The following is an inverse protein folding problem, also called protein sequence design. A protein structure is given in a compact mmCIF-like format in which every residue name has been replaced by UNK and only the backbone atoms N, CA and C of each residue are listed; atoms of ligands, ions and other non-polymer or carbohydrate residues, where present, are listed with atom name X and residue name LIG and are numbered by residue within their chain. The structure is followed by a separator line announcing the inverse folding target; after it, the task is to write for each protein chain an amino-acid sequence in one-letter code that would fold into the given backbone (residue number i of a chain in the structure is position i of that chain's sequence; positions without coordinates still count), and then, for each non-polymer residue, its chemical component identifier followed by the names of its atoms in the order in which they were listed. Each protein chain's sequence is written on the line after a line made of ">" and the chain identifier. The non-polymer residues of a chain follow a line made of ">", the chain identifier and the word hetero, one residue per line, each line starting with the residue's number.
data_IF_001285677126
#
_entry.id   IF_001285677126
#
_cell.length_a   1.000
_cell.length_b   1.000
_cell.length_c   1.000
_cell.angle_alpha   90.00
_cell.angle_beta   90.00
_cell.angle_gamma   90.00
#
_symmetry.space_group_name_H-M   'P 1'
#
loop_
_entity.id
_entity.type
_entity.pdbx_description
1 polymer ?
#
# COMPACT_ATOMS: atom_id res chain seq x y z
N UNK A 1 21.35 -70.34 4.99
CA UNK A 1 22.30 -69.45 4.43
C UNK A 1 21.18 -68.59 3.84
N UNK A 2 19.98 -68.26 3.63
CA UNK A 2 19.15 -67.34 3.69
C UNK A 2 18.80 -66.66 5.33
N UNK A 3 18.61 -66.96 6.45
CA UNK A 3 18.26 -66.20 7.26
C UNK A 3 19.51 -65.07 8.05
N UNK A 4 20.16 -65.59 8.00
CA UNK A 4 21.75 -65.12 8.45
C UNK A 4 21.56 -63.71 7.82
N UNK A 5 21.49 -63.57 6.47
CA UNK A 5 21.47 -62.37 5.65
C UNK A 5 20.40 -61.18 6.21
N UNK A 6 19.65 -61.74 6.76
CA UNK A 6 18.36 -60.86 6.60
C UNK A 6 18.50 -60.25 8.04
N UNK A 7 19.04 -60.92 9.37
CA UNK A 7 19.53 -60.36 10.67
C UNK A 7 20.72 -59.20 10.80
N UNK A 8 21.75 -58.96 10.25
CA UNK A 8 22.81 -58.49 9.64
C UNK A 8 22.37 -57.26 8.69
N UNK A 9 21.27 -57.41 8.07
CA UNK A 9 20.74 -56.09 7.46
C UNK A 9 19.86 -54.92 8.64
N UNK A 10 19.01 -56.10 9.45
CA UNK A 10 17.98 -55.35 10.52
C UNK A 10 18.58 -55.00 11.28
N UNK A 11 19.87 -55.74 11.92
CA UNK A 11 20.58 -55.12 12.95
C UNK A 11 21.48 -53.70 12.11
N UNK A 12 21.80 -53.43 10.89
CA UNK A 12 22.66 -52.04 10.81
C UNK A 12 21.84 -51.35 10.27
N UNK A 13 20.55 -51.51 9.89
CA UNK A 13 19.58 -50.63 10.38
C UNK A 13 18.73 -49.85 11.49
N UNK A 14 18.64 -50.66 12.47
CA UNK A 14 18.33 -50.21 13.60
C UNK A 14 19.54 -49.96 14.17
N UNK A 15 21.08 -50.25 14.41
CA UNK A 15 22.42 -49.50 14.20
C UNK A 15 22.29 -48.18 13.40
N UNK A 16 22.01 -48.10 12.64
CA UNK A 16 21.40 -46.33 12.02
C UNK A 16 20.72 -45.89 12.28
N UNK A 17 19.30 -46.10 12.59
CA UNK A 17 18.27 -45.43 13.37
C UNK A 17 18.72 -44.69 14.94
N UNK A 18 19.70 -45.68 15.62
CA UNK A 18 20.06 -45.72 16.80
C UNK A 18 21.05 -44.19 16.82
N UNK A 19 22.11 -44.12 16.26
CA UNK A 19 22.70 -43.40 15.58
C UNK A 19 22.40 -42.04 14.96
N UNK A 20 21.01 -41.45 13.80
CA UNK A 20 20.13 -40.71 14.32
C UNK A 20 19.67 -40.22 14.96
N UNK A 21 19.29 -41.32 16.30
CA UNK A 21 18.61 -40.75 17.62
C UNK A 21 19.30 -40.18 18.65
N UNK A 22 20.74 -40.21 18.84
CA UNK A 22 21.47 -40.39 19.36
C UNK A 22 22.10 -39.03 19.79
N UNK A 23 22.07 -38.13 18.55
CA UNK A 23 22.83 -37.04 18.57
C UNK A 23 21.59 -35.78 18.94
N UNK A 24 21.86 -35.22 20.39
CA UNK A 24 20.56 -34.16 20.04
C UNK A 24 20.40 -33.20 19.16
N UNK A 25 18.91 -32.97 18.83
CA UNK A 25 18.33 -31.65 17.64
C UNK A 25 19.13 -30.49 17.98
N UNK A 26 20.22 -30.31 18.75
CA UNK A 26 20.86 -28.99 19.04
C UNK A 26 21.97 -28.91 18.62
N UNK A 27 22.56 -29.68 17.69
CA UNK A 27 24.21 -29.51 17.02
C UNK A 27 23.75 -29.37 15.45
N UNK A 28 22.28 -29.62 14.55
CA UNK A 28 22.14 -29.53 13.03
C UNK A 28 21.40 -28.57 12.74
N UNK A 29 21.08 -27.89 13.34
CA UNK A 29 20.12 -26.51 13.26
C UNK A 29 20.52 -24.70 13.67
N UNK A 30 21.64 -24.21 13.97
CA UNK A 30 22.30 -23.22 14.26
C UNK A 30 22.52 -22.99 12.82
N UNK A 31 21.74 -22.81 11.86
CA UNK A 31 21.82 -22.14 10.55
C UNK A 31 22.51 -21.23 10.80
N UNK A 32 24.13 -20.93 10.24
CA UNK A 32 24.55 -19.51 10.84
C UNK A 32 23.89 -18.28 10.23
N UNK A 33 23.17 -17.81 11.21
CA UNK A 33 22.40 -16.24 10.43
C UNK A 33 23.16 -15.32 9.58
N UNK A 34 22.41 -15.41 8.37
CA UNK A 34 23.38 -14.73 7.28
C UNK A 34 23.55 -13.28 7.99
N UNK A 35 24.76 -12.96 8.00
CA UNK A 35 25.31 -11.53 8.06
C UNK A 35 25.90 -10.76 7.00
N UNK A 36 25.13 -9.36 6.49
CA UNK A 36 25.43 -8.78 5.20
C UNK A 36 26.22 -7.73 5.79
N UNK A 37 27.25 -7.57 5.72
CA UNK A 37 28.47 -6.42 5.85
C UNK A 37 28.24 -5.31 5.50
N UNK A 38 27.57 -4.23 5.31
CA UNK A 38 27.85 -2.72 4.39
C UNK A 38 28.94 -2.28 4.63
N UNK A 39 29.59 -2.20 3.57
CA UNK A 39 31.03 -1.54 3.58
C UNK A 39 30.95 -0.30 2.88
N UNK A 40 30.26 -0.41 2.04
CA UNK A 40 29.46 1.13 0.69
C UNK A 40 27.82 0.78 0.45
N UNK A 41 26.99 2.07 0.43
CA UNK A 41 25.84 2.07 0.51
C UNK A 41 25.45 2.40 -1.41
N UNK A 42 25.50 1.21 -1.60
CA UNK A 42 25.52 1.20 -3.57
C UNK A 42 24.20 0.84 -4.07
N UNK A 43 23.97 0.62 -4.75
CA UNK A 43 23.27 0.02 -5.64
C UNK A 43 23.23 -2.17 -5.69
N UNK A 44 24.55 -2.05 -5.91
CA UNK A 44 25.11 -3.59 -5.83
C UNK A 44 24.72 -3.81 -4.33
N UNK A 45 25.24 -3.53 -2.97
CA UNK A 45 24.96 -3.75 -2.14
C UNK A 45 23.29 -3.79 -1.54
N UNK A 46 22.58 -3.28 -2.13
CA UNK A 46 21.37 -2.95 -2.12
C UNK A 46 20.64 -3.91 -2.83
N UNK A 47 20.66 -4.86 -4.32
CA UNK A 47 20.59 -5.51 -4.74
C UNK A 47 20.98 -6.98 -3.78
N UNK A 48 21.83 -6.99 -3.40
CA UNK A 48 21.87 -8.29 -1.93
C UNK A 48 21.36 -8.25 -0.93
N UNK A 49 20.80 -6.99 -0.08
CA UNK A 49 19.97 -6.77 0.38
C UNK A 49 18.30 -6.99 0.01
N UNK A 50 18.27 -6.65 -1.20
CA UNK A 50 16.70 -7.13 -1.94
C UNK A 50 16.98 -8.52 -2.28
N UNK A 51 18.01 -9.67 -2.51
CA UNK A 51 17.77 -10.42 -2.72
C UNK A 51 17.80 -11.40 -1.32
N UNK A 52 17.95 -10.83 -0.19
CA UNK A 52 18.21 -11.75 0.76
C UNK A 52 16.73 -11.43 1.52
N UNK A 53 16.47 -9.82 1.70
CA UNK A 53 15.15 -9.91 2.19
C UNK A 53 13.64 -10.78 0.85
N UNK A 54 13.82 -11.13 0.00
CA UNK A 54 12.89 -11.90 -0.95
C UNK A 54 13.44 -13.44 -0.29
N UNK A 55 14.25 -14.18 0.36
CA UNK A 55 14.43 -15.52 0.77
C UNK A 55 13.13 -15.57 1.86
N UNK A 56 12.85 -14.55 2.48
CA UNK A 56 12.23 -14.42 3.64
C UNK A 56 12.54 -15.14 4.94
N UNK A 57 13.59 -15.21 5.21
CA UNK A 57 14.58 -15.43 6.65
C UNK A 57 15.18 -14.55 6.68
N UNK A 58 15.38 -14.56 8.00
CA UNK A 58 16.16 -13.84 8.94
C UNK A 58 17.46 -13.70 8.41
N UNK A 59 18.19 -12.53 8.85
CA UNK A 59 19.40 -11.64 8.39
C UNK A 59 19.95 -10.61 9.55
N UNK A 60 21.19 -10.46 9.66
CA UNK A 60 22.06 -9.46 9.88
C UNK A 60 22.57 -8.40 9.32
N UNK A 61 21.72 -7.37 9.28
CA UNK A 61 22.87 -6.15 8.76
C UNK A 61 23.74 -5.48 9.59
N UNK A 62 24.71 -5.08 9.31
CA UNK A 62 26.34 -4.79 10.12
C UNK A 62 26.69 -3.58 9.32
N UNK A 63 26.67 -2.48 10.01
CA UNK A 63 27.32 -1.28 9.49
C UNK A 63 28.51 -1.02 10.14
N UNK A 64 29.61 0.03 9.79
CA UNK A 64 30.77 0.62 10.79
C UNK A 64 30.13 1.97 11.32
N UNK A 65 30.45 2.38 12.57
CA UNK A 65 30.35 3.02 13.49
C UNK A 65 29.28 2.60 13.96
N UNK A 66 28.69 4.19 15.22
CA UNK A 66 27.66 4.11 16.06
C UNK A 66 26.00 3.79 15.79
N UNK A 67 25.34 4.02 16.48
CA UNK A 67 24.13 3.68 16.11
C UNK A 67 23.08 5.34 15.36
N UNK A 68 23.71 6.21 15.90
CA UNK A 68 23.11 7.39 14.99
C UNK A 68 23.49 7.74 13.53
N UNK A 69 24.60 6.65 13.47
CA UNK A 69 24.92 6.50 11.80
C UNK A 69 24.36 5.39 11.44
N UNK A 70 24.54 4.62 12.06
CA UNK A 70 23.50 3.20 11.35
C UNK A 70 22.34 3.65 11.16
N UNK A 71 21.28 4.83 12.13
CA UNK A 71 20.11 4.75 10.87
C UNK A 71 20.20 5.49 10.34
N UNK A 72 21.16 6.42 9.59
CA UNK A 72 21.13 7.06 8.71
C UNK A 72 21.68 6.78 7.29
N UNK A 73 22.54 5.18 7.51
CA UNK A 73 23.07 4.98 6.54
C UNK A 73 21.96 3.73 6.20
N UNK A 74 21.01 2.79 7.50
CA UNK A 74 20.20 2.12 6.82
C UNK A 74 19.28 2.99 5.79
N UNK A 75 18.72 4.36 6.38
CA UNK A 75 17.44 4.75 5.59
C UNK A 75 18.07 4.66 4.23
N UNK A 76 19.52 5.30 3.99
CA UNK A 76 19.91 5.61 2.73
C UNK A 76 20.02 4.00 1.79
N UNK A 77 20.14 2.93 2.91
CA UNK A 77 20.34 1.63 2.19
C UNK A 77 18.91 1.55 1.39
N UNK A 78 18.09 1.45 2.14
CA UNK A 78 16.52 1.09 2.00
C UNK A 78 15.57 1.85 1.17
N UNK A 79 15.98 2.90 0.68
CA UNK A 79 15.70 3.88 -0.45
C UNK A 79 16.58 3.20 -1.60
N UNK A 80 18.07 2.68 -1.70
CA UNK A 80 18.38 2.29 -2.43
C UNK A 80 17.71 0.42 -2.79
N UNK A 81 17.37 -0.30 -1.75
CA UNK A 81 16.48 -1.61 -1.73
C UNK A 81 15.52 -1.34 -2.62
N UNK A 82 14.79 0.27 -2.48
CA UNK A 82 13.45 0.11 -2.97
C UNK A 82 13.75 0.41 -4.16
N UNK A 83 14.41 0.92 -4.78
CA UNK A 83 15.04 1.43 -6.30
C UNK A 83 15.22 -0.04 -7.24
N UNK A 84 15.18 -1.29 -6.49
CA UNK A 84 15.68 -2.89 -6.76
C UNK A 84 13.89 -3.11 -7.15
N UNK A 85 12.75 -2.91 -7.15
CA UNK A 85 11.67 -2.75 -7.55
C UNK A 85 11.26 -2.14 -8.06
N UNK A 86 10.15 -2.24 -9.24
CA UNK A 86 9.27 -1.18 -9.85
C UNK A 86 8.46 -0.28 -8.92
N UNK A 87 7.85 -1.55 -7.92
CA UNK A 87 6.96 -0.56 -6.72
C UNK A 87 7.54 0.57 -5.55
N UNK A 88 8.48 0.28 -5.50
CA UNK A 88 9.43 0.96 -4.25
C UNK A 88 9.34 0.83 -3.04
N UNK A 89 9.12 0.15 -2.37
CA UNK A 89 8.60 -0.27 -1.28
C UNK A 89 10.11 -0.08 -0.36
N UNK A 90 9.85 0.39 0.47
CA UNK A 90 10.91 1.02 1.39
C UNK A 90 10.77 0.51 2.69
N UNK A 91 11.79 -0.62 3.48
CA UNK A 91 11.72 -1.52 4.21
C UNK A 91 12.04 -0.94 5.38
N UNK A 92 12.90 0.61 5.64
CA UNK A 92 13.38 1.03 6.95
C UNK A 92 11.74 1.03 7.89
N UNK A 93 10.75 2.32 7.18
CA UNK A 93 9.65 2.32 8.29
C UNK A 93 9.62 1.21 9.38
N UNK A 94 9.26 -0.14 8.52
CA UNK A 94 8.77 -1.43 8.90
C UNK A 94 10.19 -1.81 10.15
N UNK A 95 11.17 -1.81 10.14
CA UNK A 95 12.24 -1.96 10.77
C UNK A 95 12.53 -1.45 11.74
N UNK A 96 12.19 0.00 11.60
CA UNK A 96 12.63 0.75 12.49
C UNK A 96 11.28 1.25 13.52
N UNK A 97 10.18 0.71 12.95
CA UNK A 97 9.30 1.04 14.24
C UNK A 97 9.14 -0.23 15.23
N UNK A 98 9.90 -1.60 15.47
CA UNK A 98 10.21 -2.18 16.67
C UNK A 98 11.17 -1.99 17.22
N UNK A 99 12.10 -1.24 16.88
CA UNK A 99 13.32 -0.20 17.21
C UNK A 99 13.35 0.88 17.73
N UNK A 100 12.02 1.00 18.45
CA UNK A 100 12.14 2.31 19.21
C UNK A 100 12.83 3.69 18.14
N UNK A 101 13.06 3.64 17.17
CA UNK A 101 13.29 4.74 16.40
C UNK A 101 12.58 6.25 16.31
N UNK A 102 11.18 6.22 16.03
CA UNK A 102 10.09 6.68 15.83
C UNK A 102 9.49 7.55 17.75
N UNK A 103 10.13 6.86 18.37
CA UNK A 103 9.97 7.52 19.52
C UNK A 103 8.35 6.52 20.31
N UNK A 104 8.05 5.86 20.09
CA UNK A 104 6.76 5.34 20.91
C UNK A 104 7.52 4.46 21.67
N UNK A 105 7.56 5.18 22.94
CA UNK A 105 7.70 3.95 24.12
C UNK A 105 6.19 3.18 24.34
N UNK A 106 5.94 2.10 24.11
CA UNK A 106 4.43 2.12 24.33
C UNK A 106 3.69 0.49 23.65
N UNK A 107 3.70 -0.47 24.54
CA UNK A 107 3.89 -2.37 24.39
C UNK A 107 5.16 -2.39 23.58
N UNK A 108 5.88 -3.38 24.29
CA UNK A 108 6.77 -3.88 24.02
C UNK A 108 8.52 -3.15 24.51
N UNK A 109 8.86 -2.98 25.83
CA UNK A 109 10.35 -2.74 26.56
C UNK A 109 10.71 -3.83 25.78
N UNK A 110 12.30 -3.94 24.85
CA UNK A 110 13.08 -4.74 24.71
C UNK A 110 12.97 -5.36 22.97
N UNK A 111 11.94 -4.40 22.34
CA UNK A 111 12.57 -4.83 20.91
C UNK A 111 13.75 -4.62 19.81
N UNK A 112 14.14 -5.39 19.47
CA UNK A 112 15.56 -5.93 18.60
C UNK A 112 15.72 -4.65 18.34
N UNK A 113 16.72 -4.34 18.96
CA UNK A 113 17.54 -2.59 19.25
C UNK A 113 18.59 -3.21 18.41
N UNK A 114 19.22 -1.99 17.34
CA UNK A 114 20.51 -2.44 17.00
C UNK A 114 21.66 -2.48 18.41
N UNK A 115 22.52 -3.47 17.67
CA UNK A 115 23.63 -3.81 18.83
C UNK A 115 25.11 -3.44 18.45
N UNK A 116 25.68 -2.45 19.64
CA UNK A 116 27.09 -1.89 19.03
C UNK A 116 28.04 -3.23 19.48
N UNK A 117 29.11 -3.66 18.75
CA UNK A 117 30.02 -4.33 19.02
C UNK A 117 31.26 -4.13 18.12
N UNK A 118 32.67 -4.17 18.00
CA UNK A 118 33.81 -4.09 17.63
C UNK A 118 33.79 -3.03 16.40
N UNK A 119 33.08 -1.77 17.29
CA UNK A 119 33.18 -0.57 15.94
C UNK A 119 31.92 -0.48 14.51
N UNK A 120 31.15 -1.79 14.91
CA UNK A 120 29.90 -2.09 13.93
C UNK A 120 28.93 -2.05 15.18
N UNK A 121 27.62 -1.35 14.21
CA UNK A 121 26.22 -1.70 14.76
C UNK A 121 25.70 -2.11 13.75
N UNK A 122 24.78 -3.43 14.62
CA UNK A 122 24.43 -4.21 13.11
C UNK A 122 22.72 -4.73 14.37
N UNK A 123 22.15 -4.77 13.44
CA UNK A 123 20.42 -4.89 13.24
C UNK A 123 20.08 -5.91 12.53
N UNK A 124 19.31 -7.33 13.50
CA UNK A 124 18.88 -8.32 12.79
C UNK A 124 17.51 -8.09 12.35
N UNK A 125 17.38 -8.28 10.80
CA UNK A 125 16.12 -7.92 9.88
C UNK A 125 15.66 -9.42 10.28
N UNK A 126 14.25 -9.20 11.22
CA UNK A 126 13.37 -10.38 11.50
C UNK A 126 12.63 -11.12 9.98
N UNK A 127 12.11 -12.50 10.41
CA UNK A 127 11.41 -13.51 9.11
C UNK A 127 10.10 -12.09 8.62
N UNK A 128 9.70 -11.72 9.92
CA UNK A 128 8.34 -10.95 10.24
C UNK A 128 8.20 -10.03 8.91
N UNK A 129 9.39 -8.84 8.95
CA UNK A 129 9.99 -7.80 8.25
C UNK A 129 10.34 -8.13 7.02
N UNK A 130 10.61 -9.41 6.26
CA UNK A 130 11.13 -10.04 5.20
C UNK A 130 9.67 -10.30 4.75
N UNK A 131 8.90 -10.80 5.53
CA UNK A 131 6.92 -10.89 4.75
C UNK A 131 6.96 -9.71 4.88
N UNK A 132 6.69 -8.67 5.41
CA UNK A 132 6.20 -7.48 5.31
C UNK A 132 6.85 -6.63 3.65
N UNK A 133 7.91 -7.06 3.45
CA UNK A 133 8.70 -6.85 2.01
C UNK A 133 8.24 -7.49 1.06
N UNK A 134 8.30 -8.77 1.25
CA UNK A 134 7.65 -9.62 0.04
C UNK A 134 5.97 -9.48 -0.78
N UNK A 135 5.51 -9.09 0.44
CA UNK A 135 3.60 -8.74 0.67
C UNK A 135 3.54 -7.61 -0.03
N UNK A 136 4.41 -6.39 1.08
CA UNK A 136 4.48 -5.16 0.42
C UNK A 136 4.55 -4.76 -1.25
N UNK A 137 5.46 -5.75 -1.58
CA UNK A 137 5.78 -5.72 -3.21
C UNK A 137 4.51 -5.83 -4.05
N UNK A 138 4.18 -7.33 -3.14
CA UNK A 138 3.04 -8.19 -4.30
C UNK A 138 2.01 -6.76 -3.98
N UNK A 139 1.38 -6.60 -2.82
CA UNK A 139 0.42 -5.65 -2.43
C UNK A 139 0.48 -4.50 -3.27
N UNK A 140 1.11 -3.99 -4.09
CA UNK A 140 1.17 -2.64 -4.35
C UNK A 140 1.55 -2.97 -6.22
N UNK A 141 2.06 -3.88 -6.86
CA UNK A 141 2.22 -4.60 -7.99
C UNK A 141 0.78 -5.09 -8.51
N UNK A 142 0.01 -5.38 -7.66
CA UNK A 142 -1.83 -5.79 -7.53
C UNK A 142 -2.21 -4.42 -7.82
N UNK A 143 -2.68 -3.60 -7.12
CA UNK A 143 -2.66 -2.37 -6.87
C UNK A 143 -2.57 -1.11 -8.51
N UNK A 144 -1.77 -1.72 -8.62
CA UNK A 144 -1.31 -1.14 -10.07
C UNK A 144 -1.61 -1.56 -10.90
N UNK A 145 -1.24 -2.99 -11.78
CA UNK A 145 -2.12 -4.15 -12.44
C UNK A 145 -3.46 -3.90 -12.62
N UNK A 146 -4.76 -3.56 -11.28
CA UNK A 146 -5.80 -3.22 -11.41
C UNK A 146 -6.16 -1.90 -11.76
N UNK A 147 -5.52 -0.94 -11.02
CA UNK A 147 -5.51 0.39 -12.09
C UNK A 147 -5.50 0.14 -13.57
N UNK A 148 -4.58 -0.10 -14.46
CA UNK A 148 -3.67 -0.33 -15.86
C UNK A 148 -5.16 -1.30 -16.27
N UNK A 149 -5.29 -2.30 -15.68
CA UNK A 149 -6.85 -2.81 -16.24
C UNK A 149 -8.04 -2.68 -16.25
N UNK A 150 -8.36 -1.44 -15.04
CA UNK A 150 -9.38 -0.70 -15.26
C UNK A 150 -9.48 0.42 -16.10
N UNK A 151 -8.49 0.85 -16.82
CA UNK A 151 -8.23 2.21 -17.66
C UNK A 151 -8.72 1.51 -18.79
N UNK A 152 -7.83 0.30 -19.22
CA UNK A 152 -8.35 -0.93 -20.25
C UNK A 152 -9.33 -1.08 -20.61
N UNK A 153 -10.26 -1.02 -19.74
CA UNK A 153 -11.39 -1.85 -19.67
C UNK A 153 -12.33 -0.10 -20.17
N UNK A 154 -12.22 0.67 -19.11
CA UNK A 154 -13.17 1.94 -19.40
C UNK A 154 -12.69 2.66 -21.05
N UNK A 155 -11.55 2.33 -21.84
CA UNK A 155 -11.25 2.46 -22.87
C UNK A 155 -11.96 1.70 -24.12
N UNK A 156 -12.21 0.51 -23.96
CA UNK A 156 -12.71 -0.76 -24.73
C UNK A 156 -14.71 -0.13 -24.48
N UNK A 157 -14.78 -0.03 -23.36
CA UNK A 157 -16.45 0.16 -22.96
C UNK A 157 -16.86 1.86 -23.69
N UNK A 158 -16.03 3.30 -23.83
CA UNK A 158 -15.95 3.93 -24.35
C UNK A 158 -16.11 4.24 -26.01
N UNK A 159 -14.60 3.38 -26.33
CA UNK A 159 -14.71 3.13 -27.55
C UNK A 159 -16.15 2.22 -28.77
N UNK A 160 -16.57 1.41 -27.66
CA UNK A 160 -18.09 0.51 -27.83
C UNK A 160 -18.94 1.72 -28.19
N UNK A 161 -19.30 2.59 -26.90
CA UNK A 161 -20.17 3.92 -26.81
C UNK A 161 -20.31 4.52 -27.50
N UNK A 162 -18.91 5.06 -28.27
CA UNK A 162 -18.80 6.11 -29.74
C UNK A 162 -19.41 5.22 -30.54
N UNK A 163 -18.91 4.53 -30.92
CA UNK A 163 -19.38 3.17 -32.15
C UNK A 163 -21.14 3.23 -32.37
N UNK A 164 -21.52 3.04 -31.34
CA UNK A 164 -22.70 2.87 -31.18
C UNK A 164 -23.86 4.18 -31.34
N UNK A 165 -23.11 5.25 -31.27
CA UNK A 165 -23.21 6.57 -31.38
C UNK A 165 -23.31 7.07 -32.98
N UNK A 166 -22.00 6.42 -33.67
CA UNK A 166 -21.80 6.65 -34.71
C UNK A 166 -22.61 5.81 -36.18
N UNK A 167 -23.11 4.64 -35.63
CA UNK A 167 -23.67 3.88 -36.46
C UNK A 167 -25.07 4.81 -37.13
N UNK A 168 -25.53 3.83 -38.08
CA UNK A 168 -27.09 4.60 -38.59
C UNK A 168 -28.14 4.67 -37.37
N UNK A 169 -28.78 5.78 -37.10
CA UNK A 169 -29.54 6.11 -36.19
C UNK A 169 -30.73 6.74 -37.12
N UNK A 170 -31.26 6.25 -37.89
CA UNK A 170 -32.68 6.76 -38.59
C UNK A 170 -33.95 6.51 -37.59
N UNK A 171 -33.34 5.60 -36.72
CA UNK A 171 -34.33 4.89 -35.71
C UNK A 171 -34.72 5.72 -34.41
N UNK A 172 -33.56 6.24 -33.83
CA UNK A 172 -33.18 7.36 -33.02
C UNK A 172 -33.95 8.43 -31.98
N UNK A 173 -34.89 8.09 -31.27
CA UNK A 173 -35.58 9.12 -30.84
C UNK A 173 -34.26 10.66 -30.29
N UNK A 174 -32.78 10.63 -30.95
CA UNK A 174 -32.27 11.50 -29.94
C UNK A 174 -31.50 12.82 -31.17
N UNK A 175 -31.88 13.69 -31.08
CA UNK A 175 -31.90 15.20 -31.52
C UNK A 175 -30.17 15.32 -32.11
N UNK A 176 -29.95 15.44 -33.40
CA UNK A 176 -28.75 15.61 -33.93
C UNK A 176 -27.87 16.49 -33.20
N UNK A 177 -27.92 17.31 -32.85
CA UNK A 177 -27.19 18.08 -32.30
C UNK A 177 -26.84 17.88 -30.77
N UNK A 178 -27.76 16.72 -30.00
CA UNK A 178 -27.70 16.12 -28.31
C UNK A 178 -26.52 14.92 -29.20
N UNK A 179 -26.65 14.52 -30.13
CA UNK A 179 -25.68 13.08 -31.16
C UNK A 179 -24.16 13.73 -30.99
N UNK A 180 -24.24 14.68 -31.67
CA UNK A 180 -22.98 15.50 -31.94
C UNK A 180 -22.28 16.14 -30.78
N UNK A 181 -22.89 16.12 -29.57
CA UNK A 181 -22.43 16.56 -27.95
C UNK A 181 -22.21 15.50 -27.65
N UNK A 182 -22.41 14.50 -27.56
CA UNK A 182 -22.10 13.35 -26.57
C UNK A 182 -20.93 12.31 -27.89
N UNK A 183 -21.09 12.68 -28.88
CA UNK A 183 -19.71 11.91 -29.65
C UNK A 183 -18.74 12.54 -29.08
N UNK A 184 -18.11 14.67 -29.58
CA UNK A 184 -17.74 15.27 -29.18
C UNK A 184 -16.67 14.85 -27.78
N UNK A 185 -17.80 14.53 -26.42
CA UNK A 185 -17.60 14.25 -25.15
C UNK A 185 -16.78 12.77 -25.10
N UNK A 186 -17.34 11.75 -25.91
CA UNK A 186 -16.39 10.80 -25.76
C UNK A 186 -15.41 10.32 -26.32
N UNK A 187 -15.36 10.89 -27.85
CA UNK A 187 -13.94 11.23 -27.94
C UNK A 187 -12.86 11.97 -26.77
N UNK A 188 -13.16 13.06 -26.50
CA UNK A 188 -12.24 14.08 -25.48
C UNK A 188 -11.93 12.73 -24.46
N UNK A 189 -13.17 12.11 -24.29
CA UNK A 189 -12.93 10.48 -22.48
C UNK A 189 -11.77 10.20 -23.63
N UNK A 190 -11.97 9.81 -24.64
CA UNK A 190 -10.90 8.61 -25.13
C UNK A 190 -9.88 8.88 -25.15
N UNK A 191 -9.34 10.38 -26.21
CA UNK A 191 -7.83 10.79 -25.43
C UNK A 191 -7.61 10.71 -24.59
N UNK A 192 -8.33 11.13 -23.35
CA UNK A 192 -7.82 11.26 -22.02
C UNK A 192 -7.21 10.25 -21.70
N UNK A 193 -7.85 8.71 -21.63
CA UNK A 193 -7.75 7.26 -20.94
C UNK A 193 -6.65 7.25 -21.91
N UNK A 194 -6.60 7.31 -23.28
CA UNK A 194 -5.63 6.93 -24.08
C UNK A 194 -4.05 7.37 -23.73
N UNK A 195 -3.92 8.51 -23.20
CA UNK A 195 -2.76 9.41 -22.53
C UNK A 195 -2.34 9.22 -21.31
N UNK A 196 -3.41 8.86 -20.64
CA UNK A 196 -3.04 8.09 -19.27
C UNK A 196 -2.66 6.44 -19.47
N UNK A 197 -3.45 6.08 -20.39
CA UNK A 197 -2.77 4.25 -20.59
C UNK A 197 -1.57 4.51 -21.39
N UNK A 198 -0.73 4.96 -21.47
CA UNK A 198 0.47 5.59 -22.29
C UNK A 198 1.27 5.60 -21.16
N UNK A 199 1.05 7.44 -20.21
CA UNK A 199 1.31 6.80 -19.37
C UNK A 199 1.44 6.11 -18.30
N UNK A 200 1.24 5.32 -18.33
CA UNK A 200 0.86 4.57 -16.79
C UNK A 200 1.54 2.68 -17.85
N UNK A 201 2.08 2.89 -18.57
CA UNK A 201 2.64 1.89 -19.24
C UNK A 201 3.82 1.98 -19.54
N UNK A 202 4.39 3.72 -19.44
CA UNK A 202 5.64 3.71 -19.45
C UNK A 202 6.79 4.15 -17.85
N UNK A 203 5.29 4.16 -17.48
CA UNK A 203 5.84 5.00 -16.06
C UNK A 203 5.28 3.61 -14.59
N UNK A 204 6.92 3.56 -13.20
CA UNK A 204 7.02 2.62 -12.82
C UNK A 204 6.23 3.15 -11.60
N UNK A 205 5.32 2.25 -10.57
CA UNK A 205 4.73 2.75 -9.10
C UNK A 205 5.47 3.73 -8.08
N UNK A 206 6.88 3.38 -7.88
CA UNK A 206 8.00 4.14 -7.33
C UNK A 206 7.62 5.34 -7.89
N UNK A 207 7.90 5.72 -9.56
CA UNK A 207 8.04 6.97 -10.12
C UNK A 207 6.96 8.25 -10.52
N UNK A 208 5.66 7.45 -9.93
CA UNK A 208 4.32 7.86 -9.86
C UNK A 208 4.41 9.64 -8.97
N UNK A 209 3.98 10.44 -8.68
CA UNK A 209 3.30 11.31 -8.37
C UNK A 209 2.63 10.96 -6.75
N UNK A 210 2.65 11.75 -5.46
CA UNK A 210 2.18 11.19 -4.38
C UNK A 210 0.65 10.98 -4.42
N UNK A 211 0.06 11.98 -4.91
CA UNK A 211 -1.14 11.63 -5.38
C UNK A 211 -1.56 10.90 -6.13
N UNK A 212 -0.73 10.36 -6.99
CA UNK A 212 -1.39 9.02 -7.80
C UNK A 212 -1.04 7.65 -7.21
N UNK A 213 0.02 7.41 -6.21
CA UNK A 213 0.18 7.13 -5.63
C UNK A 213 -0.92 6.64 -3.91
N UNK A 214 -1.31 7.81 -3.75
CA UNK A 214 -2.80 7.81 -3.06
C UNK A 214 -3.74 7.15 -3.41
N UNK A 215 -3.92 7.55 -5.38
CA UNK A 215 -4.89 6.91 -5.35
C UNK A 215 -4.80 5.18 -5.60
N UNK A 216 -3.40 4.92 -5.96
CA UNK A 216 -3.42 3.62 -6.47
C UNK A 216 -3.70 2.42 -4.88
N UNK A 217 -3.02 2.84 -4.10
CA UNK A 217 -2.57 1.97 -3.19
C UNK A 217 -3.36 3.02 -1.61
N UNK A 218 -4.12 3.97 -1.52
CA UNK A 218 -4.76 4.54 -0.46
C UNK A 218 -6.02 4.65 -1.35
N UNK A 219 -6.38 4.33 -2.42
CA UNK A 219 -8.18 4.51 -2.85
C UNK A 219 -8.79 3.81 -2.16
N UNK A 220 -9.75 4.20 -1.47
CA UNK A 220 -10.73 3.92 -0.39
C UNK A 220 -12.14 4.64 -1.52
N UNK A 221 -13.04 3.67 -2.24
CA UNK A 221 -13.36 3.25 -2.72
C UNK A 221 -14.18 1.85 -3.36
N UNK A 222 -15.70 1.67 -3.19
CA UNK A 222 -17.01 2.80 -2.89
C UNK A 222 -18.25 1.38 -2.60
N UNK A 223 -19.35 1.54 -2.35
CA UNK A 223 -19.98 0.52 -1.75
C UNK A 223 -20.75 -0.49 -2.71
N UNK A 224 -20.83 -1.33 -2.30
CA UNK A 224 -21.57 -2.78 -2.71
C UNK A 224 -23.40 -2.06 -2.56
N UNK A 225 -23.67 -1.03 -1.61
CA UNK A 225 -24.98 -0.67 -1.31
C UNK A 225 -25.28 -0.44 0.23
N UNK A 226 -24.25 -0.41 0.79
CA UNK A 226 -24.62 0.07 2.32
C UNK A 226 -23.86 0.03 3.25
N UNK A 227 -23.80 1.42 3.73
CA UNK A 227 -22.48 1.91 5.03
C UNK A 227 -21.46 1.81 5.05
N UNK A 228 -20.88 2.47 4.14
CA UNK A 228 -19.80 3.61 4.37
C UNK A 228 -18.23 3.12 4.69
N UNK A 229 -17.33 2.98 4.39
CA UNK A 229 -15.97 3.80 4.36
C UNK A 229 -15.10 2.41 4.56
N UNK A 230 -13.62 2.61 3.77
CA UNK A 230 -12.55 1.51 3.53
C UNK A 230 -12.65 0.42 2.17
N UNK A 231 -11.77 1.16 1.38
CA UNK A 231 -10.99 -0.09 0.04
C UNK A 231 -11.66 -1.79 0.87
N UNK A 232 -12.37 -2.68 0.21
CA UNK A 232 -12.54 -3.84 0.54
C UNK A 232 -10.97 -4.28 0.53
N UNK A 233 -10.07 -4.08 1.03
CA UNK A 233 -8.57 -4.19 1.45
C UNK A 233 -8.08 -4.24 2.69
N UNK A 234 -9.30 -3.51 3.28
CA UNK A 234 -9.47 -2.95 4.62
C UNK A 234 -10.62 -3.43 5.09
N UNK A 235 -11.07 -3.71 5.96
CA UNK A 235 -12.69 -3.60 6.61
C UNK A 235 -12.53 -3.46 8.38
N UNK A 236 -13.51 -1.82 8.69
CA UNK A 236 -13.82 -1.55 9.94
C UNK A 236 -14.35 -3.24 10.58
N UNK A 237 -14.20 -3.36 11.93
CA UNK A 237 -14.65 -4.63 12.47
C UNK A 237 -14.52 -4.05 14.52
N UNK A 238 -15.82 -3.75 15.06
CA UNK A 238 -15.82 -3.73 16.24
C UNK A 238 -15.45 -4.58 17.09
N UNK A 239 -15.55 -5.82 16.71
CA UNK A 239 -15.75 -7.41 17.34
C UNK A 239 -14.11 -7.77 17.73
N UNK A 240 -13.70 -7.86 18.90
CA UNK A 240 -12.57 -8.92 19.05
C UNK A 240 -11.21 -7.98 19.12
N UNK A 241 -10.13 -8.49 19.90
CA UNK A 241 -8.76 -7.90 19.56
C UNK A 241 -7.88 -8.39 18.82
N UNK A 242 -8.30 -9.37 17.89
CA UNK A 242 -7.65 -9.82 16.39
C UNK A 242 -7.95 -9.22 15.26
N UNK A 243 -6.49 -8.15 15.67
CA UNK A 243 -6.66 -7.21 13.99
C UNK A 243 -5.45 -8.15 12.78
N UNK A 244 -5.71 -7.50 11.94
CA UNK A 244 -5.25 -7.91 10.60
C UNK A 244 -4.94 -6.54 9.84
N UNK A 245 -3.29 -6.79 10.22
CA UNK A 245 -3.20 -5.47 9.53
C UNK A 245 -1.56 -5.63 8.29
N UNK A 246 -0.91 -7.03 8.56
CA UNK A 246 0.44 -7.16 7.38
C UNK A 246 -0.34 -6.48 6.15
N UNK A 247 1.26 -6.07 5.48
CA UNK A 247 0.59 -6.11 4.00
C UNK A 247 0.40 -7.83 2.80
N UNK A 248 0.25 -8.96 4.01
CA UNK A 248 0.05 -10.00 3.67
C UNK A 248 -1.51 -9.98 3.69
N UNK A 249 -2.56 -9.56 4.36
CA UNK A 249 -3.83 -9.29 4.84
C UNK A 249 -3.97 -8.77 3.86
N UNK A 250 -3.60 -7.49 3.33
CA UNK A 250 -4.17 -6.31 2.67
C UNK A 250 -4.01 -6.99 0.84
N UNK A 251 -2.76 -7.59 1.27
CA UNK A 251 -2.87 -8.52 -0.51
C UNK A 251 -3.63 -9.91 -0.58
N UNK A 252 -4.45 -9.94 0.77
CA UNK A 252 -5.33 -11.13 0.60
C UNK A 252 -6.65 -10.49 0.32
N UNK A 253 -6.84 -9.16 0.61
CA UNK A 253 -8.42 -8.22 0.58
C UNK A 253 -8.88 -9.06 1.95
N UNK A 254 -8.05 -9.58 3.03
CA UNK A 254 -8.35 -10.00 4.78
C UNK A 254 -7.94 -9.12 5.48
N UNK A 255 -7.56 -7.46 5.30
CA UNK A 255 -7.31 -6.66 6.64
C UNK A 255 -8.58 -6.20 7.07
N UNK A 256 -8.17 -6.33 8.64
CA UNK A 256 -9.43 -5.84 9.24
C UNK A 256 -9.42 -5.39 10.55
N UNK A 257 -10.09 -3.71 11.36
CA UNK A 257 -9.57 -3.49 12.31
C UNK A 257 -10.21 -2.37 12.05
N UNK A 258 -10.13 -1.96 13.83
CA UNK A 258 -10.80 -0.51 14.48
C UNK A 258 -10.50 0.69 14.15
N UNK A 259 -10.91 1.62 13.66
CA UNK A 259 -10.56 3.06 12.89
C UNK A 259 -9.11 3.57 13.40
N UNK A 260 -8.19 3.25 14.73
CA UNK A 260 -7.04 3.15 14.60
C UNK A 260 -6.15 2.71 14.28
N UNK A 261 -6.41 1.33 14.32
CA UNK A 261 -5.85 0.67 13.31
C UNK A 261 -5.86 0.39 11.76
N UNK A 262 -6.73 1.24 11.15
CA UNK A 262 -6.87 1.63 10.07
C UNK A 262 -6.14 2.80 9.55
N UNK A 263 -6.19 3.88 10.43
CA UNK A 263 -5.22 5.06 10.40
C UNK A 263 -3.89 4.50 10.72
N UNK A 264 -3.29 3.69 11.25
CA UNK A 264 -2.25 2.99 11.55
C UNK A 264 -1.80 2.31 10.15
N UNK A 265 -2.24 1.50 9.58
CA UNK A 265 -2.53 1.01 8.12
C UNK A 265 -1.96 2.38 6.92
N UNK A 266 -2.73 2.94 7.07
CA UNK A 266 -2.76 4.11 6.16
C UNK A 266 -1.37 4.59 6.02
N UNK A 267 -1.09 4.90 7.64
CA UNK A 267 0.10 5.68 7.86
C UNK A 267 1.66 5.08 7.72
N UNK A 268 1.50 3.44 7.25
CA UNK A 268 2.28 2.47 7.00
C UNK A 268 2.84 2.17 5.73
N UNK A 269 1.46 2.56 4.73
CA UNK A 269 1.15 2.66 3.40
C UNK A 269 2.32 3.58 2.89
N UNK A 270 1.92 4.96 3.67
CA UNK A 270 2.26 5.90 3.34
C UNK A 270 3.64 6.45 3.67
N UNK A 271 4.19 6.29 4.46
CA UNK A 271 5.85 5.89 5.20
C UNK A 271 6.47 4.83 4.09
N UNK A 272 6.04 3.83 3.84
CA UNK A 272 6.85 2.43 2.74
C UNK A 272 7.22 3.12 1.10
N UNK A 273 5.90 3.39 0.71
CA UNK A 273 6.18 4.19 -0.48
C UNK A 273 5.88 5.25 -1.20
N UNK A 274 6.33 6.27 0.27
CA UNK A 274 6.71 7.35 0.02
C UNK A 274 5.40 8.90 -0.50
N UNK A 275 4.19 8.45 -0.36
CA UNK A 275 2.99 9.06 -0.65
C UNK A 275 2.59 10.70 -0.21
N UNK A 276 3.57 11.15 0.96
CA UNK A 276 3.44 11.95 1.26
C UNK A 276 3.50 12.54 2.63
N UNK A 277 2.87 13.30 3.29
CA UNK A 277 2.73 13.82 4.86
C UNK A 277 1.88 13.25 5.59
N UNK A 278 1.77 12.44 6.39
CA UNK A 278 0.57 11.58 7.05
C UNK A 278 0.21 12.59 8.48
N UNK A 279 -0.63 13.12 8.79
CA UNK A 279 -1.30 13.27 10.19
C UNK A 279 -2.64 12.45 10.38
N UNK A 280 -2.84 12.02 11.59
CA UNK A 280 -3.70 11.43 12.33
C UNK A 280 -4.02 12.32 13.40
N UNK A 281 -5.78 12.79 13.80
CA UNK A 281 -6.10 13.11 14.78
C UNK A 281 -7.34 12.20 15.52
N UNK A 282 -7.34 12.26 16.75
CA UNK A 282 -8.47 11.45 17.10
C UNK A 282 -9.31 12.61 17.96
N UNK A 283 -10.79 12.94 18.03
CA UNK A 283 -11.71 13.62 18.47
C UNK A 283 -11.64 13.32 20.26
N UNK A 284 -11.33 14.32 21.27
CA UNK A 284 -11.34 13.86 22.38
C UNK A 284 -12.78 13.63 23.23
N UNK A 285 -14.16 14.01 22.33
CA UNK A 285 -15.32 13.85 22.72
C UNK A 285 -16.04 12.40 22.37
N UNK A 286 -15.23 11.80 21.69
CA UNK A 286 -15.65 10.54 21.24
C UNK A 286 -14.50 9.28 20.96
N UNK A 287 -14.61 7.90 21.55
CA UNK A 287 -13.96 7.29 22.10
C UNK A 287 -13.40 7.03 20.06
N UNK A 288 -13.88 6.98 19.05
CA UNK A 288 -14.06 6.09 17.84
C UNK A 288 -13.61 6.89 16.77
N UNK A 289 -14.18 8.25 16.89
CA UNK A 289 -13.75 9.21 15.98
C UNK A 289 -12.34 9.40 15.32
N UNK A 290 -12.08 9.22 14.66
CA UNK A 290 -10.48 9.17 14.29
C UNK A 290 -10.54 10.12 12.43
N UNK A 291 -9.78 10.72 12.34
CA UNK A 291 -9.47 11.80 10.77
C UNK A 291 -7.80 11.79 10.54
N UNK A 292 -7.92 11.09 9.15
CA UNK A 292 -6.83 11.21 8.92
C UNK A 292 -6.16 12.14 7.44
N UNK A 293 -4.94 12.82 7.57
CA UNK A 293 -5.29 13.93 6.23
C UNK A 293 -3.82 13.16 5.71
N UNK A 294 -3.59 12.98 4.54
CA UNK A 294 -2.49 12.91 3.88
C UNK A 294 -2.06 14.30 3.13
N UNK A 295 -1.33 15.19 3.67
CA UNK A 295 -0.38 15.87 2.43
C UNK A 295 0.36 15.64 1.25
N UNK A 296 -0.06 15.64 0.25
CA UNK A 296 0.37 14.66 -0.79
C UNK A 296 1.28 16.49 -2.29
N UNK A 297 1.89 15.48 -2.80
CA UNK A 297 2.35 16.60 -4.38
C UNK A 297 1.97 16.16 -5.38
N UNK A 298 1.32 16.48 -6.41
CA UNK A 298 0.76 16.26 -7.90
C UNK A 298 2.38 15.83 -8.33
N UNK A 299 2.10 16.09 -9.92
CA UNK A 299 3.56 15.85 -10.75
C UNK A 299 3.96 17.50 -10.85
N UNK A 300 3.11 18.55 -11.22
CA UNK A 300 3.28 19.92 -10.95
C UNK A 300 3.15 20.00 -9.94
N UNK A 301 4.15 19.49 -9.46
CA UNK A 301 4.61 20.00 -7.53
C UNK A 301 3.07 21.05 -7.13
N UNK A 302 2.18 21.13 -6.86
CA UNK A 302 1.21 21.09 -6.43
C UNK A 302 0.60 20.90 -5.63
N UNK A 303 0.02 21.40 -4.17
CA UNK A 303 -0.24 20.44 -3.08
C UNK A 303 -1.60 20.06 -2.85
N UNK A 304 -1.86 18.67 -2.57
CA UNK A 304 -3.62 18.43 -2.43
C UNK A 304 -3.50 17.43 -1.21
N UNK A 305 -4.89 16.73 -0.79
CA UNK A 305 -4.74 16.26 0.74
C UNK A 305 -5.70 15.19 0.27
N UNK A 306 -5.74 13.96 0.92
CA UNK A 306 -6.46 13.33 1.14
C UNK A 306 -7.17 12.88 2.46
N UNK A 307 -8.56 13.25 2.78
CA UNK A 307 -9.04 13.57 4.12
C UNK A 307 -9.51 12.10 3.70
N UNK A 308 -9.25 11.35 4.92
CA UNK A 308 -9.96 9.94 5.47
C UNK A 308 -10.60 10.04 7.11
N UNK A 309 -11.89 10.11 7.06
CA UNK A 309 -13.05 9.85 7.77
C UNK A 309 -13.41 8.47 8.53
N UNK A 310 -12.91 8.48 9.79
CA UNK A 310 -13.86 7.00 10.44
C UNK A 310 -14.59 7.44 11.64
N UNK A 311 -16.27 6.76 11.18
CA UNK A 311 -16.91 6.94 12.30
C UNK A 311 -17.30 8.49 11.66
N UNK A 312 -19.22 8.62 12.26
CA UNK A 312 -19.53 9.82 12.10
C UNK A 312 -19.24 10.91 13.22
N UNK A 313 -18.31 11.45 12.85
CA UNK A 313 -17.99 13.18 13.49
C UNK A 313 -19.49 13.88 13.84
N UNK A 314 -20.21 14.57 14.98
CA UNK A 314 -20.59 15.49 14.72
C UNK A 314 -19.85 16.78 13.85
N UNK A 315 -21.02 17.44 13.09
CA UNK A 315 -20.53 18.45 12.41
C UNK A 315 -20.39 19.67 13.64
N UNK A 316 -19.16 20.18 13.46
CA UNK A 316 -18.77 21.35 14.14
C UNK A 316 -17.93 22.20 12.91
N UNK A 317 -18.68 23.26 12.34
CA UNK A 317 -18.52 24.23 11.60
C UNK A 317 -17.50 25.09 12.40
N UNK A 318 -15.76 25.10 11.88
CA UNK A 318 -14.74 26.02 12.28
C UNK A 318 -13.97 25.16 12.86
N UNK A 319 -12.55 24.70 13.08
CA UNK A 319 -11.54 24.29 13.73
C UNK A 319 -12.11 22.91 15.02
N UNK A 320 -11.37 21.88 14.61
CA UNK A 320 -11.33 20.84 15.63
C UNK A 320 -9.84 20.64 16.45
N UNK A 321 -10.04 21.39 17.76
CA UNK A 321 -9.29 20.93 18.60
C UNK A 321 -8.79 19.25 18.89
N UNK A 322 -7.30 18.72 18.20
CA UNK A 322 -7.38 17.64 18.10
C UNK A 322 -6.08 16.89 18.97
N UNK A 323 -5.75 15.93 19.71
CA UNK A 323 -4.86 15.23 20.54
C UNK A 323 -4.33 14.51 19.82
N UNK A 324 -2.94 14.54 19.24
CA UNK A 324 -1.90 13.14 18.90
C UNK A 324 -1.94 12.27 19.36
N UNK A 325 -2.56 11.29 18.99
CA UNK A 325 -2.28 10.10 19.92
C UNK A 325 -1.47 8.88 19.51
N UNK A 326 0.18 9.22 20.04
CA UNK A 326 1.05 8.54 19.64
C UNK A 326 1.27 6.79 18.97
N UNK A 327 0.25 6.21 19.84
CA UNK A 327 -0.01 5.08 19.00
C UNK A 327 -0.58 5.05 17.45
N UNK A 328 -1.09 5.95 16.78
CA UNK A 328 -1.31 5.96 15.43
C UNK A 328 -1.06 6.87 14.55
N UNK A 329 0.47 7.06 14.98
CA UNK A 329 1.82 7.37 13.71
C UNK A 329 2.99 7.02 13.99
N UNK A 330 2.87 5.45 14.47
CA UNK A 330 4.04 4.61 14.31
C UNK A 330 5.59 4.73 13.46
N UNK A 331 5.34 4.88 11.98
CA UNK A 331 6.05 5.11 10.63
C UNK A 331 6.61 6.27 10.84
N UNK A 332 6.47 7.56 11.45
CA UNK A 332 6.99 8.76 11.44
C UNK A 332 7.22 9.74 12.51
N UNK A 333 8.15 9.97 12.78
CA UNK A 333 8.92 10.50 13.54
C UNK A 333 7.70 11.86 14.46
N UNK A 334 7.93 11.83 15.72
CA UNK A 334 6.93 12.74 16.21
C UNK A 334 7.17 13.71 16.05
N UNK A 335 5.87 14.62 15.63
CA UNK A 335 5.94 16.42 15.23
C UNK A 335 5.67 17.00 16.78
N UNK A 336 6.26 17.46 17.54
CA UNK A 336 5.58 18.31 18.86
C UNK A 336 4.72 19.10 18.56
N UNK A 337 3.86 18.89 19.01
CA UNK A 337 2.32 19.54 19.57
C UNK A 337 1.29 18.94 18.33
N UNK A 338 -0.33 19.28 18.91
CA UNK A 338 -1.53 19.87 18.49
C UNK A 338 -1.48 20.25 17.78
N UNK A 339 -1.42 19.71 16.40
CA UNK A 339 -1.39 20.92 15.29
C UNK A 339 -3.27 21.13 14.67
N UNK A 340 -3.60 22.74 15.37
CA UNK A 340 -5.06 22.46 14.58
C UNK A 340 -4.76 22.39 13.36
N UNK A 341 -5.57 21.14 12.78
CA UNK A 341 -5.70 21.49 11.21
C UNK A 341 -7.07 22.37 10.74
N UNK A 342 -7.02 23.56 9.94
CA UNK A 342 -7.87 24.45 9.22
C UNK A 342 -8.59 23.71 8.22
N UNK A 343 -9.12 24.21 7.92
CA UNK A 343 -10.52 23.78 6.79
C UNK A 343 -9.27 24.05 5.33
N UNK A 344 -9.13 22.46 4.98
CA UNK A 344 -9.38 22.47 3.54
C UNK A 344 -9.96 22.99 2.66
N UNK A 345 -9.58 23.71 1.60
CA UNK A 345 -10.62 24.28 0.37
C UNK A 345 -10.64 22.89 -0.26
N UNK A 346 -11.77 22.90 -0.71
CA UNK A 346 -12.43 21.66 -1.81
C UNK A 346 -11.48 21.46 -2.94
N UNK A 347 -11.36 22.80 -3.50
CA UNK A 347 -10.34 22.15 -4.77
C UNK A 347 -8.83 21.29 -4.41
N UNK A 348 -8.78 21.46 -2.86
CA UNK A 348 -7.07 21.12 -2.75
C UNK A 348 -7.50 19.36 -2.17
N UNK A 349 -8.36 19.09 -2.44
CA UNK A 349 -9.20 17.67 -1.42
C UNK A 349 -9.22 16.81 -2.80
N UNK A 350 -8.18 15.93 -2.93
CA UNK A 350 -8.49 14.26 -3.44
C UNK A 350 -9.98 13.94 -3.33
N UNK A 351 -10.23 13.81 -4.43
CA UNK A 351 -11.26 12.81 -4.31
C UNK A 351 -10.91 11.32 -4.50
N UNK A 352 -11.96 10.52 -3.39
CA UNK A 352 -11.10 9.24 -3.17
C UNK A 352 -11.06 8.49 -4.01
N UNK A 353 -12.13 8.46 -4.58
CA UNK A 353 -12.84 7.44 -5.85
C UNK A 353 -12.32 8.23 -6.80
N UNK A 354 -11.43 7.17 -7.54
CA UNK A 354 -11.26 6.91 -9.23
C UNK A 354 -13.03 6.85 -9.54
N UNK A 355 -13.67 7.90 -9.17
CA UNK A 355 -15.45 7.41 -9.93
C UNK A 355 -15.50 7.27 -11.48
N UNK A 356 -16.17 6.18 -12.13
CA UNK A 356 -16.80 6.90 -13.19
C UNK A 356 -18.06 7.66 -12.38
N UNK A 357 -17.63 9.20 -12.55
CA UNK A 357 -18.85 9.65 -13.19
C UNK A 357 -19.59 9.48 -14.25
N UNK A 358 -20.00 8.33 -14.61
CA UNK A 358 -21.05 7.70 -15.52
C UNK A 358 -22.18 8.53 -15.80
N UNK A 359 -22.33 9.23 -16.53
CA UNK A 359 -23.31 9.74 -17.52
C UNK A 359 -23.80 9.01 -18.19
N UNK A 360 -25.24 8.46 -17.27
CA UNK A 360 -26.07 7.50 -18.07
C UNK A 360 -26.80 8.72 -19.18
N UNK A 361 -26.92 8.15 -20.79
CA UNK A 361 -27.49 9.09 -21.77
C UNK A 361 -28.85 7.75 -22.01
N UNK A 362 -29.87 7.75 -22.06
CA UNK A 362 -30.72 7.33 -22.23
C UNK A 362 -31.89 7.82 -23.30
N UNK A 363 -32.75 6.86 -24.75
CA UNK A 363 -32.92 7.82 -25.56
C UNK A 363 -34.02 6.68 -26.10
N UNK A 364 -35.16 6.59 -26.62
CA UNK A 364 -35.84 6.10 -27.22
C UNK A 364 -35.93 5.65 -28.71
N UNK A 365 -36.42 4.53 -29.12
CA UNK A 365 -35.97 4.52 -30.38
C UNK A 365 -37.60 4.32 -31.44
N UNK A 366 -37.65 4.45 -32.24
CA UNK A 366 -39.01 4.38 -33.36
C UNK A 366 -39.65 2.91 -32.72
N UNK A 367 -38.75 1.69 -32.33
CA UNK A 367 -39.43 0.52 -31.87
C UNK A 367 -40.24 0.64 -30.94
N UNK A 368 -40.14 1.62 -30.12
CA UNK A 368 -40.33 1.81 -28.35
C UNK A 368 -39.27 1.38 -27.73
N UNK A 369 -38.28 0.63 -28.19
CA UNK A 369 -37.29 0.28 -26.93
C UNK A 369 -36.15 1.71 -26.70
N UNK A 370 -35.67 1.43 -25.27
CA UNK A 370 -34.83 2.54 -24.47
C UNK A 370 -33.27 2.04 -24.95
N UNK A 371 -32.73 3.09 -25.54
CA UNK A 371 -31.18 2.74 -25.59
C UNK A 371 -30.67 3.05 -24.36
N UNK A 372 -29.98 2.65 -23.51
CA UNK A 372 -28.83 3.01 -22.60
C UNK A 372 -27.77 3.07 -22.75
N UNK A 373 -26.89 4.06 -22.52
CA UNK A 373 -25.55 4.33 -22.46
C UNK A 373 -24.61 4.74 -21.53
N UNK A 374 -23.25 4.89 -21.16
CA UNK A 374 -22.78 5.31 -19.81
C UNK A 374 -21.56 5.59 -20.78
N UNK A 375 -21.13 7.17 -20.45
CA UNK A 375 -19.77 7.95 -20.87
C UNK A 375 -19.42 7.83 -19.44
N UNK A 376 -18.32 7.34 -19.47
CA UNK A 376 -17.44 7.30 -18.41
C UNK A 376 -16.33 8.43 -17.89
N UNK A 377 -16.28 9.44 -16.77
CA UNK A 377 -15.52 10.59 -17.07
C UNK A 377 -14.57 9.93 -16.15
N UNK A 378 -13.02 10.31 -16.52
CA UNK A 378 -11.75 10.55 -15.81
C UNK A 378 -11.74 11.54 -14.52
N UNK A 379 -11.69 11.14 -13.77
CA UNK A 379 -12.01 12.30 -12.20
C UNK A 379 -10.57 12.59 -11.43
N UNK A 380 -9.68 12.77 -12.48
CA UNK A 380 -8.18 13.60 -12.16
C UNK A 380 -7.73 13.81 -13.17
N UNK A 381 -7.67 15.24 -12.73
CA UNK A 381 -6.94 16.16 -13.91
C UNK A 381 -5.50 15.57 -14.10
N UNK A 382 -4.95 16.08 -15.55
CA UNK A 382 -3.58 15.86 -15.97
C UNK A 382 -2.49 16.08 -15.24
N UNK A 383 -2.94 17.58 -14.57
CA UNK A 383 -2.03 18.41 -13.60
C UNK A 383 -1.19 17.09 -12.50
N UNK A 384 -2.79 15.87 -12.15
CA UNK A 384 -2.06 15.32 -10.77
C UNK A 384 -1.03 14.33 -11.23
N UNK A 385 -1.47 13.99 -12.80
CA UNK A 385 -0.17 12.55 -12.97
C UNK A 385 0.81 12.34 -13.92
#
# INVERSE_FOLDING_TARGET
>A
MRTRKVTLALLTVISFMILFMACPPEAEAASKLKTITVTKIDQKTAKKVHKQLLKGKAFNLRFKGGEKNFYKQFQKLSKKVANCTDEGFNIFPICMQDAGYYGTAGFDQQGNQPRRSGGYTSFLVKSGYCQEYIYGIKFAKREYEALKMYVDKILAKSRSTLKTLEDDTSTWLLSESAKRTYIKKLNHVISEYEELQQYLKRTKLRDLPGTMKARILLEIGGSVDANDWVKTSMKHKDMGFKRKNSFKDLYNRKAYGRELYIAHTLCKICAVYNIGDFSCVKESSQPNGVMVWVKMKTRSGKTRYGVYRYGTLRSTRRQISYETKEALVRYRKRRKSDRVIGQIAKAKTIRQQIAVDGINVSFGTTSGDAVNLTIYEFNLDRSEW
#
